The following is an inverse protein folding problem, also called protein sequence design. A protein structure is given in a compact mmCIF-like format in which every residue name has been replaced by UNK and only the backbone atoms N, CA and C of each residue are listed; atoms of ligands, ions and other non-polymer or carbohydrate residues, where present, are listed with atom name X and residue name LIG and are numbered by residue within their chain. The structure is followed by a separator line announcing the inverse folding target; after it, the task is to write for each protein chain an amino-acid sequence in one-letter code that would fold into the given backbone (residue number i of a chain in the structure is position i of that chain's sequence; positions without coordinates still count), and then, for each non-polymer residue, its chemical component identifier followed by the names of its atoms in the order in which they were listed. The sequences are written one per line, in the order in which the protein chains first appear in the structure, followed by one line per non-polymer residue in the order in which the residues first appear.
data_IF_068668377579
#
_entry.id   IF_068668377579
#
_cell.length_a   1.000
_cell.length_b   1.000
_cell.length_c   1.000
_cell.angle_alpha   90.00
_cell.angle_beta   90.00
_cell.angle_gamma   90.00
#
_symmetry.space_group_name_H-M   'P 1'
#
loop_
_entity.id
_entity.type
_entity.pdbx_description
1 polymer ?
#
# COMPACT_ATOMS: atom_id res chain seq x y z
N UNK A 1 -14.50 27.32 -6.84
CA UNK A 1 -13.03 27.30 -8.09
C UNK A 1 -11.52 26.97 -7.14
N UNK A 2 -11.34 25.70 -7.80
CA UNK A 2 -9.71 25.13 -6.93
C UNK A 2 -9.03 24.55 -8.25
N UNK A 3 -7.48 24.95 -7.93
CA UNK A 3 -6.87 24.24 -8.76
C UNK A 3 -6.42 22.80 -8.48
N UNK A 4 -6.46 21.79 -9.33
CA UNK A 4 -6.00 20.62 -9.60
C UNK A 4 -4.61 20.26 -10.24
N UNK A 5 -3.72 19.71 -9.68
CA UNK A 5 -2.38 19.67 -10.37
C UNK A 5 -2.26 18.03 -10.86
N UNK A 6 -2.13 17.49 -11.66
CA UNK A 6 -2.18 16.44 -12.17
C UNK A 6 -0.73 16.28 -12.86
N UNK A 7 0.04 14.88 -12.93
CA UNK A 7 1.00 14.18 -13.68
C UNK A 7 0.53 12.89 -14.19
N UNK A 8 0.79 12.79 -14.86
CA UNK A 8 0.67 11.23 -15.80
C UNK A 8 1.89 11.20 -16.71
N UNK A 9 2.47 9.62 -16.66
CA UNK A 9 3.41 9.00 -17.66
C UNK A 9 2.36 8.04 -18.56
N UNK A 10 2.70 8.11 -19.86
CA UNK A 10 2.29 7.56 -20.66
C UNK A 10 3.24 6.61 -21.59
N UNK A 11 3.16 5.19 -21.83
CA UNK A 11 3.81 4.49 -22.89
C UNK A 11 5.31 4.10 -21.96
N UNK A 12 4.86 3.77 -21.01
CA UNK A 12 6.12 3.19 -20.28
C UNK A 12 5.50 2.20 -19.13
N UNK A 13 5.64 1.35 -18.82
CA UNK A 13 5.80 0.46 -17.82
C UNK A 13 7.10 -0.65 -16.82
N UNK A 14 7.67 1.01 -16.91
CA UNK A 14 8.96 0.83 -16.04
C UNK A 14 8.82 1.34 -14.68
N UNK A 15 9.11 0.55 -13.53
CA UNK A 15 8.81 1.15 -12.15
C UNK A 15 9.51 2.30 -11.70
N UNK A 16 10.58 3.03 -12.49
CA UNK A 16 11.03 3.94 -12.62
C UNK A 16 9.87 5.42 -12.68
N UNK A 17 8.78 4.78 -13.32
CA UNK A 17 8.15 6.25 -13.60
C UNK A 17 7.11 6.29 -12.26
N UNK A 18 7.09 5.19 -11.28
CA UNK A 18 6.53 5.34 -10.13
C UNK A 18 7.71 6.05 -9.09
N UNK A 19 9.16 5.81 -9.06
CA UNK A 19 10.45 6.39 -8.41
C UNK A 19 10.16 7.95 -9.05
N UNK A 20 9.85 8.42 -9.79
CA UNK A 20 10.36 9.81 -10.88
C UNK A 20 8.52 11.00 -10.09
N UNK A 21 7.40 10.06 -10.40
CA UNK A 21 6.14 10.63 -9.57
C UNK A 21 6.44 10.91 -7.90
N UNK A 22 7.43 9.78 -7.39
CA UNK A 22 7.27 9.81 -5.52
C UNK A 22 8.54 11.39 -5.28
N UNK A 23 9.11 11.30 -6.57
CA UNK A 23 10.30 12.39 -6.58
C UNK A 23 9.22 13.75 -6.33
N UNK A 24 8.99 13.97 -7.42
CA UNK A 24 7.88 15.00 -7.60
C UNK A 24 7.40 15.60 -6.49
N UNK A 25 6.68 14.55 -5.86
CA UNK A 25 6.06 14.47 -4.63
C UNK A 25 7.01 15.65 -3.59
N UNK A 26 8.11 14.06 -3.32
CA UNK A 26 8.77 15.14 -2.78
C UNK A 26 9.61 16.47 -2.48
N UNK A 27 9.64 16.55 -3.72
CA UNK A 27 10.33 17.93 -4.18
C UNK A 27 8.96 18.82 -4.08
N UNK A 28 7.92 19.01 -4.09
CA UNK A 28 6.64 20.08 -4.25
C UNK A 28 6.60 19.82 -2.65
N UNK A 29 6.37 18.68 -1.86
CA UNK A 29 6.16 19.18 -0.66
C UNK A 29 7.41 20.15 0.11
N UNK A 30 8.65 19.13 -0.25
CA UNK A 30 9.57 20.28 0.54
C UNK A 30 10.08 21.59 0.10
N UNK A 31 9.09 21.73 -0.93
CA UNK A 31 9.44 23.83 -1.48
C UNK A 31 8.26 24.08 -0.51
N UNK A 32 7.52 23.57 -0.33
CA UNK A 32 6.00 24.01 0.48
C UNK A 32 6.89 24.26 2.50
N UNK A 33 7.68 23.50 2.42
CA UNK A 33 8.18 23.42 3.83
C UNK A 33 6.89 22.59 4.53
N UNK A 34 6.09 21.75 4.29
CA UNK A 34 5.17 20.95 4.50
C UNK A 34 6.05 19.18 4.17
N UNK A 35 5.96 18.94 5.86
CA UNK A 35 6.42 17.54 5.98
C UNK A 35 5.62 16.55 5.52
N UNK A 36 5.84 15.22 4.78
CA UNK A 36 4.66 14.34 4.72
C UNK A 36 5.41 12.75 4.61
N UNK A 37 4.42 12.31 4.82
CA UNK A 37 4.89 10.51 4.67
C UNK A 37 4.58 10.00 3.27
N UNK A 38 4.45 9.52 2.73
CA UNK A 38 5.04 9.04 1.39
C UNK A 38 4.35 7.28 1.76
N UNK A 39 3.19 7.23 1.75
CA UNK A 39 2.57 5.61 1.82
C UNK A 39 2.42 5.01 0.43
N UNK A 40 3.06 3.40 0.45
CA UNK A 40 3.02 2.90 -0.65
C UNK A 40 2.63 1.76 -0.59
N UNK A 41 2.32 1.01 -1.05
CA UNK A 41 1.27 -0.16 -1.34
C UNK A 41 1.02 -1.00 -2.59
N UNK A 42 0.77 -2.02 -2.66
CA UNK A 42 0.73 -2.64 -4.35
C UNK A 42 -0.05 -3.50 -4.37
N UNK A 43 -1.24 -3.89 -5.48
CA UNK A 43 -2.43 -4.48 -5.69
C UNK A 43 -2.29 -5.44 -5.78
N UNK A 44 -0.61 -6.13 -6.50
CA UNK A 44 -0.52 -7.30 -6.02
C UNK A 44 -0.01 -7.97 -4.70
N UNK A 45 0.15 -7.85 -4.20
CA UNK A 45 0.23 -7.36 -2.54
C UNK A 45 -0.65 -7.97 -1.70
N UNK A 46 -1.85 -7.42 -1.88
CA UNK A 46 -3.06 -7.11 -1.47
C UNK A 46 -3.80 -8.20 -2.26
N UNK A 47 -3.71 -8.75 -3.58
CA UNK A 47 -3.86 -10.20 -4.13
C UNK A 47 -3.48 -10.72 -3.61
N UNK A 48 -2.05 -11.22 -3.78
CA UNK A 48 -1.16 -12.79 -2.99
C UNK A 48 -2.44 -12.38 -1.80
N UNK A 49 -2.20 -11.86 -0.68
CA UNK A 49 -3.24 -11.94 0.71
C UNK A 49 -4.33 -12.73 0.76
N UNK A 50 -5.24 -11.81 -0.47
CA UNK A 50 -6.54 -12.86 -0.63
C UNK A 50 -6.63 -13.89 -1.00
N UNK A 51 -4.81 -14.42 -1.96
CA UNK A 51 -5.07 -15.92 -2.52
C UNK A 51 -4.49 -16.52 -0.79
N UNK A 52 -3.67 -16.41 -0.18
CA UNK A 52 -3.34 -17.25 0.63
C UNK A 52 -3.98 -17.44 1.97
N UNK A 53 -4.96 -16.65 2.43
CA UNK A 53 -6.23 -16.20 2.95
C UNK A 53 -7.35 -17.68 2.73
N UNK A 54 -7.30 -17.97 1.73
CA UNK A 54 -8.27 -18.61 0.85
C UNK A 54 -9.52 -17.72 0.16
N UNK A 55 -9.67 -15.94 0.39
CA UNK A 55 -10.55 -15.49 -0.16
C UNK A 55 -10.19 -15.03 -1.38
N UNK A 56 -9.41 -15.47 -2.05
CA UNK A 56 -9.34 -14.44 -3.31
C UNK A 56 -10.96 -13.70 -4.50
N UNK A 57 -11.40 -14.47 -4.06
CA UNK A 57 -13.13 -13.87 -4.67
C UNK A 57 -13.61 -12.94 -4.18
N UNK A 58 -12.98 -12.26 -2.89
CA UNK A 58 -13.67 -11.34 -2.44
C UNK A 58 -12.56 -10.12 -2.05
N UNK A 59 -12.08 -10.56 -2.49
CA UNK A 59 -10.40 -9.17 -2.88
C UNK A 59 -10.79 -7.70 -2.23
N UNK A 60 -11.85 -7.31 -3.11
CA UNK A 60 -12.72 -6.08 -2.97
C UNK A 60 -13.05 -6.06 -1.51
N UNK A 61 -14.40 -6.95 -0.82
CA UNK A 61 -14.98 -7.02 0.12
C UNK A 61 -13.58 -6.58 1.49
N UNK A 62 -12.53 -7.21 1.09
CA UNK A 62 -11.03 -7.34 2.34
C UNK A 62 -10.92 -6.37 1.88
N UNK A 63 -10.19 -5.70 1.14
CA UNK A 63 -9.50 -3.79 0.57
C UNK A 63 -10.59 -2.97 1.19
N UNK A 64 -11.58 -3.36 1.04
CA UNK A 64 -12.81 -2.21 1.57
C UNK A 64 -12.84 -1.94 2.75
N UNK A 65 -12.81 -2.95 3.48
CA UNK A 65 -12.90 -3.43 4.76
C UNK A 65 -11.34 -2.84 5.67
N UNK A 66 -10.19 -3.40 4.92
CA UNK A 66 -8.91 -2.65 5.46
C UNK A 66 -8.44 -1.47 4.78
N UNK A 67 -9.45 -0.51 4.41
CA UNK A 67 -8.58 0.95 4.25
C UNK A 67 -9.27 1.06 5.17
N UNK A 68 -10.72 1.01 6.01
CA UNK A 68 -11.39 1.61 7.04
C UNK A 68 -10.54 1.60 8.18
N UNK A 69 -9.15 0.42 8.39
CA UNK A 69 -8.91 0.43 9.64
C UNK A 69 -8.61 1.17 10.46
N UNK A 70 -7.94 2.51 10.16
CA UNK A 70 -7.47 3.92 11.11
C UNK A 70 -8.67 4.13 11.49
N UNK A 71 -10.08 4.52 10.60
CA UNK A 71 -11.18 4.76 10.85
C UNK A 71 -12.30 4.55 12.46
N UNK A 72 -12.47 3.12 11.99
CA UNK A 72 -13.44 2.48 12.49
C UNK A 72 -12.48 1.75 13.67
N UNK A 73 -11.33 1.00 13.52
CA UNK A 73 -10.18 0.32 14.26
C UNK A 73 -10.58 -1.20 13.74
N UNK A 74 -9.90 -2.30 14.64
CA UNK A 74 -9.66 -3.62 14.29
C UNK A 74 -10.88 -4.38 14.27
N UNK A 75 -11.80 -4.10 15.31
CA UNK A 75 -12.98 -4.97 15.60
C UNK A 75 -13.94 -4.84 15.04
N UNK A 76 -14.28 -3.87 14.55
CA UNK A 76 -15.12 -3.63 13.64
C UNK A 76 -14.90 -3.28 12.25
N UNK A 77 -13.49 -3.72 11.75
CA UNK A 77 -12.84 -4.66 10.06
C UNK A 77 -13.18 -5.71 10.50
N UNK A 78 -13.15 -6.61 11.69
CA UNK A 78 -13.18 -7.97 11.38
C UNK A 78 -14.80 -8.25 11.72
N UNK A 79 -15.76 -7.49 12.20
CA UNK A 79 -16.97 -7.14 12.16
C UNK A 79 -17.62 -7.31 10.52
N UNK A 80 -17.02 -6.40 9.74
CA UNK A 80 -17.41 -6.41 8.76
C UNK A 80 -16.83 -7.37 7.38
N UNK A 81 -15.38 -7.74 7.67
CA UNK A 81 -14.74 -8.85 7.13
C UNK A 81 -16.66 -10.55 7.51
N UNK A 82 -16.73 -10.65 8.40
CA UNK A 82 -17.56 -11.43 8.86
C UNK A 82 -19.01 -11.34 8.32
N UNK A 83 -19.77 -10.00 8.15
CA UNK A 83 -20.64 -9.74 7.48
C UNK A 83 -20.71 -10.48 6.16
N UNK A 84 -19.52 -10.06 5.49
CA UNK A 84 -19.14 -10.15 4.47
C UNK A 84 -18.73 -11.57 4.40
N UNK A 85 -18.55 -12.76 4.51
CA UNK A 85 -18.60 -13.61 4.72
C UNK A 85 -16.93 -14.57 4.94
N UNK A 86 -16.29 -13.80 5.03
CA UNK A 86 -14.81 -13.78 5.14
C UNK A 86 -15.11 -15.32 6.49
N UNK A 87 -14.26 -16.36 6.74
CA UNK A 87 -14.44 -16.87 7.56
C UNK A 87 -13.25 -16.61 8.30
N UNK A 88 -13.64 -17.04 10.06
CA UNK A 88 -12.55 -16.31 11.24
C UNK A 88 -11.19 -17.25 11.36
N UNK A 89 -11.51 -18.13 10.36
CA UNK A 89 -9.80 -18.98 9.96
C UNK A 89 -8.84 -17.66 8.89
N UNK A 90 -9.42 -17.29 8.15
CA UNK A 90 -8.97 -16.19 7.21
C UNK A 90 -8.49 -14.86 7.83
N UNK A 91 -9.83 -14.48 8.45
CA UNK A 91 -9.43 -13.17 9.40
C UNK A 91 -7.99 -13.68 10.32
N UNK A 92 -8.29 -14.62 10.55
CA UNK A 92 -6.86 -14.84 11.84
C UNK A 92 -5.83 -14.91 11.13
N UNK A 93 -5.39 -15.23 10.06
CA UNK A 93 -4.40 -15.39 9.15
C UNK A 93 -4.19 -13.64 8.74
N UNK A 94 -4.87 -13.01 8.32
CA UNK A 94 -5.33 -11.75 8.37
C UNK A 94 -4.17 -10.63 8.68
N UNK A 95 -5.17 -10.50 9.56
CA UNK A 95 -4.83 -9.77 11.29
C UNK A 95 -3.35 -9.36 11.39
N UNK A 96 -2.17 -10.86 11.28
CA UNK A 96 -0.76 -10.46 11.86
C UNK A 96 -0.09 -9.83 10.54
N UNK A 97 -1.00 -10.12 9.28
CA UNK A 97 -0.43 -9.19 7.83
C UNK A 97 -0.52 -7.51 7.74
N UNK A 98 -1.73 -7.12 7.65
CA UNK A 98 -1.96 -5.58 8.28
C UNK A 98 -1.63 -4.98 9.34
N UNK A 99 -1.54 -5.73 10.81
CA UNK A 99 -0.64 -4.89 11.94
C UNK A 99 0.51 -5.04 11.51
N UNK A 100 1.22 -5.75 10.45
CA UNK A 100 2.29 -5.73 10.39
C UNK A 100 2.93 -4.10 10.46
N UNK A 101 4.60 -3.98 11.54
CA UNK A 101 5.16 -3.21 11.92
C UNK A 101 6.20 -3.40 11.67
N UNK A 102 6.83 -2.04 12.00
CA UNK A 102 8.48 -2.35 11.46
C UNK A 102 9.33 -1.07 10.61
N UNK A 103 10.27 -1.50 10.07
CA UNK A 103 11.04 -0.66 8.84
C UNK A 103 10.47 -1.42 7.79
N UNK A 104 10.25 -1.11 6.59
CA UNK A 104 9.76 -1.26 5.66
C UNK A 104 10.94 -2.43 4.95
N UNK A 105 12.03 -2.44 5.14
CA UNK A 105 12.98 -4.04 5.30
C UNK A 105 12.33 -4.89 5.55
N UNK A 106 11.79 -4.79 7.10
CA UNK A 106 11.47 -5.70 7.88
C UNK A 106 10.16 -6.22 7.38
N UNK A 107 9.12 -5.48 6.99
CA UNK A 107 7.71 -5.77 6.14
C UNK A 107 8.03 -6.24 5.34
N UNK A 108 8.69 -6.33 4.29
CA UNK A 108 9.09 -6.62 3.05
C UNK A 108 9.68 -8.36 3.09
N UNK A 109 10.26 -8.36 4.48
CA UNK A 109 11.28 -10.22 4.57
C UNK A 109 9.94 -10.89 5.09
N UNK A 110 9.00 -10.09 5.90
CA UNK A 110 8.32 -11.18 6.45
C UNK A 110 6.67 -11.22 4.91
N UNK A 111 6.90 -9.88 4.36
CA UNK A 111 6.11 -10.78 3.39
C UNK A 111 6.54 -12.06 2.09
N UNK A 112 7.54 -11.34 2.07
CA UNK A 112 8.49 -12.59 1.08
C UNK A 112 7.99 -14.07 1.70
N UNK A 113 7.86 -14.23 3.28
CA UNK A 113 7.88 -15.30 3.43
C UNK A 113 6.42 -16.01 3.66
N UNK A 114 5.76 -15.00 4.10
CA UNK A 114 3.88 -14.89 4.22
C UNK A 114 3.22 -15.19 2.04
N UNK A 115 3.87 -14.59 1.94
CA UNK A 115 3.50 -14.85 0.64
C UNK A 115 4.12 -15.62 -0.60
N UNK A 116 4.93 -16.93 0.22
CA UNK A 116 5.52 -17.34 -0.85
C UNK A 116 4.82 -18.32 -1.26
N UNK A 117 3.68 -18.58 -1.12
CA UNK A 117 2.94 -19.56 -1.84
C UNK A 117 2.03 -18.51 -3.24
N UNK A 118 2.24 -17.65 -3.42
CA UNK A 118 1.44 -16.91 -4.25
C UNK A 118 2.50 -15.99 -5.27
N UNK A 119 2.47 -16.08 -6.82
CA UNK A 119 3.70 -15.75 -7.15
C UNK A 119 3.01 -14.22 -7.73
N UNK A 120 1.58 -13.91 -7.82
CA UNK A 120 1.22 -12.52 -8.08
C UNK A 120 1.74 -11.60 -6.58
N UNK A 121 1.49 -11.96 -5.31
CA UNK A 121 2.03 -11.26 -4.08
C UNK A 121 3.69 -11.53 -3.88
N UNK A 122 4.32 -12.14 -3.86
CA UNK A 122 5.93 -12.15 -4.49
C UNK A 122 6.21 -11.21 -5.58
N UNK A 123 5.44 -11.40 -6.47
CA UNK A 123 5.91 -10.08 -7.58
C UNK A 123 5.60 -8.19 -7.36
N UNK A 124 4.34 -8.31 -6.58
CA UNK A 124 4.17 -7.19 -5.92
C UNK A 124 5.33 -6.35 -4.83
N UNK A 125 5.91 -7.95 -4.49
CA UNK A 125 6.76 -7.23 -2.86
C UNK A 125 8.07 -6.95 -3.66
N UNK A 126 8.47 -7.75 -4.85
CA UNK A 126 9.75 -7.68 -6.44
C UNK A 126 9.41 -6.38 -6.25
N UNK A 127 8.46 -5.60 -6.71
CA UNK A 127 7.73 -4.28 -7.48
C UNK A 127 8.29 -3.06 -6.08
N UNK A 128 7.35 -3.32 -5.07
CA UNK A 128 7.50 -2.35 -3.99
C UNK A 128 9.16 -2.53 -3.52
N UNK A 129 9.78 -3.56 -3.53
CA UNK A 129 10.95 -3.72 -2.74
C UNK A 129 12.04 -3.00 -4.15
N UNK A 130 12.23 -2.93 -5.26
CA UNK A 130 12.74 -2.21 -6.26
C UNK A 130 12.25 -0.61 -6.05
N UNK A 131 11.04 -0.31 -5.97
CA UNK A 131 10.68 1.21 -5.92
C UNK A 131 11.39 1.45 -4.43
N UNK A 132 11.18 1.42 -3.25
CA UNK A 132 11.83 1.39 -2.03
C UNK A 132 13.27 1.57 -1.79
N UNK A 133 13.73 0.63 -2.40
CA UNK A 133 15.45 0.78 -2.28
C UNK A 133 16.42 2.34 -3.32
N UNK A 134 15.60 1.93 -4.75
CA UNK A 134 15.96 3.35 -5.50
C UNK A 134 15.43 4.29 -4.87
N UNK A 135 14.43 4.36 -4.21
CA UNK A 135 14.06 6.10 -3.32
C UNK A 135 15.16 6.66 -2.25
N UNK A 136 15.79 5.58 -1.54
CA UNK A 136 15.99 5.28 -0.55
C UNK A 136 17.60 5.49 -1.10
N UNK A 137 18.10 4.93 -2.14
CA UNK A 137 19.11 5.00 -2.93
C UNK A 137 19.26 6.73 -2.97
N UNK A 138 18.50 7.27 -3.84
CA UNK A 138 17.96 8.70 -4.16
C UNK A 138 18.16 9.54 -3.37
N UNK A 139 17.81 9.24 -1.92
CA UNK A 139 17.69 10.23 -0.64
C UNK A 139 16.16 11.03 -0.96
N UNK A 140 15.42 10.24 -0.38
CA UNK A 140 14.37 11.21 -0.75
C UNK A 140 14.17 12.29 1.04
N UNK A 141 13.76 13.58 0.81
CA UNK A 141 13.74 14.31 2.30
C UNK A 141 12.11 14.14 3.25
N UNK A 142 11.36 13.26 2.52
CA UNK A 142 10.45 13.15 3.41
C UNK A 142 10.69 11.76 3.83
N UNK A 143 9.36 11.00 4.33
CA UNK A 143 9.51 10.02 5.11
C UNK A 143 8.17 8.77 3.97
N UNK A 144 9.27 7.42 3.93
CA UNK A 144 8.19 6.96 3.15
C UNK A 144 8.06 5.68 3.68
N UNK A 145 6.55 4.92 3.79
CA UNK A 145 6.57 3.97 4.43
C UNK A 145 5.67 2.89 3.59
N UNK A 146 5.92 1.96 3.78
CA UNK A 146 5.50 0.68 3.04
C UNK A 146 3.76 0.26 4.25
N UNK A 147 3.24 0.57 3.56
CA UNK A 147 1.34 0.66 4.70
C UNK A 147 0.71 -0.36 3.82
N UNK A 148 0.50 -1.77 4.61
CA UNK A 148 -0.69 -2.57 3.70
C UNK A 148 -1.61 -2.29 3.80
N UNK A 149 -2.19 -1.45 4.88
CA UNK A 149 -4.04 -0.92 4.96
C UNK A 149 -4.36 -0.10 3.39
N UNK A 150 -2.85 0.67 3.06
CA UNK A 150 -3.68 1.57 1.36
C UNK A 150 -3.88 0.47 0.80
N UNK A 151 -5.13 0.50 0.46
CA UNK A 151 -5.76 -0.19 -0.19
C UNK A 151 -6.97 0.57 -1.46
N UNK A 152 -6.67 1.92 -1.06
CA UNK A 152 -7.96 2.63 -2.46
C UNK A 152 -7.38 2.36 -3.91
N UNK A 153 -8.68 2.69 -4.40
CA UNK A 153 -8.64 2.24 -6.18
C UNK A 153 -8.75 0.92 -6.71
N UNK A 154 -8.97 -0.11 -5.96
CA UNK A 154 -8.35 -1.13 -6.42
C UNK A 154 -8.62 -1.75 -7.68
N UNK A 155 -10.15 -0.69 -8.40
CA UNK A 155 -10.79 -1.49 -9.64
C UNK A 155 -9.95 -0.28 -10.84
N UNK A 156 -8.91 0.04 -10.17
CA UNK A 156 -8.45 1.19 -11.20
C UNK A 156 -6.80 1.04 -11.20
N UNK A 157 -6.26 0.97 -10.18
CA UNK A 157 -4.73 0.20 -9.86
C UNK A 157 -4.57 -0.92 -10.35
N UNK A 158 -3.82 -1.44 -10.82
CA UNK A 158 -2.72 -3.00 -11.39
C UNK A 158 -1.75 -3.04 -11.14
N UNK A 159 -0.98 -2.24 -10.02
CA UNK A 159 0.41 -2.17 -9.31
C UNK A 159 0.44 -1.07 -7.86
N UNK A 160 1.79 -0.63 -8.09
CA UNK A 160 1.92 0.77 -6.96
C UNK A 160 0.75 1.26 -6.78
N UNK A 161 0.27 1.63 -5.24
CA UNK A 161 -0.36 2.57 -5.14
C UNK A 161 0.45 3.57 -4.00
N UNK A 162 -0.44 4.64 -4.32
CA UNK A 162 0.98 5.77 -3.43
C UNK A 162 -0.82 6.78 -2.49
N UNK A 163 -0.22 6.84 -1.50
CA UNK A 163 -0.53 8.35 -0.90
C UNK A 163 0.01 8.74 0.01
N UNK A 164 -0.19 10.08 -0.11
CA UNK A 164 1.11 11.41 0.55
C UNK A 164 0.10 11.58 1.66
N UNK A 165 0.57 11.64 3.48
CA UNK A 165 -0.01 12.15 4.43
C UNK A 165 0.45 13.54 5.02
N UNK A 166 -0.17 14.51 4.87
CA UNK A 166 0.89 15.55 5.47
C UNK A 166 1.08 15.45 7.25
N UNK A 167 1.98 15.45 8.06
CA UNK A 167 2.91 15.40 9.00
C UNK A 167 2.20 16.66 10.08
N UNK A 168 2.43 17.76 9.49
CA UNK A 168 2.39 18.98 10.09
C UNK A 168 1.01 20.19 10.21
N UNK A 169 0.28 19.88 8.88
CA UNK A 169 -0.57 20.69 9.06
C UNK A 169 -2.10 19.07 8.61
N UNK A 170 -3.07 19.85 9.04
CA UNK A 170 -4.89 19.38 8.63
C UNK A 170 -4.73 19.80 7.20
N UNK A 171 -4.88 18.64 6.45
CA UNK A 171 -5.22 19.11 5.30
C UNK A 171 -6.78 18.57 4.41
#
# INVERSE_FOLDING_TARGET
EFYQCDADVVGSDSLLNEVELMQIVDTVFSRFNIRVCIKINNRKILSGIAEIIGESDKIVDITVAIDKLDKIGLDNVNAELKEKGISDEAIAKLQPIILLSGTNAEKLATLKNVLSASEVGLKGVEESEFILNTLETMGLKNEIELDLTLARGLNYYTGAIFEVKALDVQI
#
